data_IF_324245968527
#
_entry.id   IF_324245968527
#
_cell.length_a   1.000
_cell.length_b   1.000
_cell.length_c   1.000
_cell.angle_alpha   90.00
_cell.angle_beta   90.00
_cell.angle_gamma   90.00
#
_symmetry.space_group_name_H-M   'P 1'
#
loop_
_entity.id
_entity.type
_entity.pdbx_description
1 polymer ?
#
# COMPACT_ATOMS: atom_id res chain seq x y z
N UNK A 1 20.47 -0.69 -16.34
CA UNK A 1 21.07 -1.59 -15.14
C UNK A 1 19.45 -2.37 -14.79
N UNK A 2 19.80 -4.00 -15.00
CA UNK A 2 19.18 -5.16 -15.68
C UNK A 2 17.55 -4.84 -15.02
N UNK A 3 16.79 -4.77 -15.63
CA UNK A 3 15.54 -5.65 -15.44
C UNK A 3 15.36 -7.00 -15.59
N UNK A 4 16.16 -7.79 -14.38
CA UNK A 4 16.08 -8.90 -14.39
C UNK A 4 15.04 -9.20 -14.05
N UNK A 5 14.03 -9.77 -14.97
CA UNK A 5 12.75 -9.94 -15.22
C UNK A 5 12.17 -10.91 -13.80
N UNK A 6 10.77 -10.48 -13.73
CA UNK A 6 9.90 -10.77 -12.65
C UNK A 6 9.46 -12.10 -13.43
N UNK A 7 10.41 -13.21 -13.41
CA UNK A 7 9.41 -14.26 -13.99
C UNK A 7 8.65 -15.42 -13.18
N UNK A 8 7.52 -14.78 -13.05
CA UNK A 8 6.39 -15.84 -12.66
C UNK A 8 5.95 -16.73 -13.71
N UNK A 9 6.24 -18.22 -13.48
CA UNK A 9 5.98 -19.05 -14.60
C UNK A 9 4.83 -19.14 -15.19
N UNK A 10 4.33 -19.18 -16.06
CA UNK A 10 3.06 -19.06 -16.57
C UNK A 10 2.31 -20.49 -16.26
N UNK A 11 1.19 -20.29 -15.74
CA UNK A 11 0.55 -21.40 -15.25
C UNK A 11 -0.23 -22.44 -16.05
N UNK A 12 -0.18 -24.01 -16.07
CA UNK A 12 -0.40 -24.59 -17.45
C UNK A 12 -1.57 -24.44 -17.56
N UNK A 13 -2.02 -24.93 -18.85
CA UNK A 13 -3.72 -25.23 -19.50
C UNK A 13 -4.58 -25.79 -18.18
N UNK A 14 -4.61 -26.83 -17.53
CA UNK A 14 -5.18 -27.87 -17.24
C UNK A 14 -5.45 -27.11 -15.61
N UNK A 15 -4.51 -26.44 -15.28
CA UNK A 15 -4.39 -25.62 -13.94
C UNK A 15 -5.39 -24.46 -14.09
N UNK A 16 -5.62 -24.03 -15.64
CA UNK A 16 -6.79 -22.45 -15.86
C UNK A 16 -7.99 -23.36 -15.88
N UNK A 17 -7.61 -24.64 -16.77
CA UNK A 17 -9.24 -25.00 -16.30
C UNK A 17 -9.57 -25.02 -14.79
N UNK A 18 -8.92 -25.97 -13.71
CA UNK A 18 -9.44 -26.48 -12.68
C UNK A 18 -9.95 -24.99 -11.74
N UNK A 19 -8.89 -23.57 -12.16
CA UNK A 19 -9.63 -22.76 -11.11
C UNK A 19 -10.44 -22.14 -11.88
N UNK A 20 -11.05 -21.89 -13.22
CA UNK A 20 -12.12 -21.53 -13.61
C UNK A 20 -13.57 -21.81 -13.16
N UNK A 21 -13.24 -23.46 -13.36
CA UNK A 21 -14.41 -24.37 -12.69
C UNK A 21 -14.87 -24.22 -11.14
N UNK A 22 -13.82 -22.89 -10.18
CA UNK A 22 -14.76 -22.69 -9.13
C UNK A 22 -14.98 -21.36 -8.94
N UNK A 23 -15.21 -21.09 -10.15
CA UNK A 23 -15.76 -19.73 -10.28
C UNK A 23 -17.30 -19.60 -10.63
N UNK A 24 -18.08 -18.78 -10.38
CA UNK A 24 -19.32 -18.56 -10.85
C UNK A 24 -20.28 -18.81 -12.48
N UNK A 25 -18.71 -18.29 -13.15
CA UNK A 25 -19.15 -18.32 -14.88
C UNK A 25 -17.59 -19.34 -15.10
N UNK A 26 -17.28 -20.62 -15.04
CA UNK A 26 -15.94 -21.03 -15.21
C UNK A 26 -15.66 -20.61 -17.02
N UNK A 27 -16.70 -20.78 -17.87
CA UNK A 27 -16.35 -20.76 -19.27
C UNK A 27 -15.70 -18.86 -19.25
N UNK A 28 -16.57 -18.34 -18.79
CA UNK A 28 -15.68 -16.67 -18.98
C UNK A 28 -14.72 -16.74 -18.23
N UNK A 29 -14.63 -17.38 -16.77
CA UNK A 29 -13.22 -17.35 -16.23
C UNK A 29 -11.96 -17.94 -16.97
N UNK A 30 -12.32 -19.07 -17.62
CA UNK A 30 -11.30 -19.57 -18.53
C UNK A 30 -10.90 -18.57 -19.77
N UNK A 31 -11.68 -17.77 -20.35
CA UNK A 31 -11.37 -16.87 -21.38
C UNK A 31 -10.79 -15.44 -20.71
N UNK A 32 -10.48 -15.40 -19.92
CA UNK A 32 -10.26 -14.35 -18.69
C UNK A 32 -8.80 -15.12 -18.71
N UNK A 33 -8.53 -16.14 -18.25
CA UNK A 33 -7.18 -16.52 -17.91
C UNK A 33 -5.99 -16.71 -19.04
N UNK A 34 -6.78 -17.76 -20.11
CA UNK A 34 -5.92 -17.74 -21.64
C UNK A 34 -6.14 -16.07 -22.24
N UNK A 35 -6.87 -15.33 -21.70
CA UNK A 35 -6.20 -13.75 -22.10
C UNK A 35 -4.95 -13.31 -21.59
N UNK A 36 -5.24 -13.53 -20.01
CA UNK A 36 -3.66 -13.09 -19.27
C UNK A 36 -2.78 -13.86 -20.01
N UNK A 37 -2.59 -15.38 -19.88
CA UNK A 37 -1.54 -15.93 -20.45
C UNK A 37 -1.20 -15.44 -21.62
N UNK A 38 -2.45 -15.41 -22.70
CA UNK A 38 -1.09 -14.80 -24.15
C UNK A 38 -1.25 -13.62 -24.15
N UNK A 39 -1.56 -12.81 -22.63
CA UNK A 39 -1.68 -10.99 -23.03
C UNK A 39 -2.41 -10.37 -24.03
N UNK A 40 -3.48 -10.84 -24.66
CA UNK A 40 -4.37 -10.88 -25.15
C UNK A 40 -5.56 -10.41 -25.02
N UNK A 41 -6.93 -9.65 -25.22
CA UNK A 41 -8.09 -9.88 -24.95
C UNK A 41 -8.73 -11.00 -25.94
N UNK A 42 -8.85 -12.29 -25.60
CA UNK A 42 -9.87 -13.49 -26.55
C UNK A 42 -11.23 -13.13 -26.28
N UNK A 43 -11.83 -11.79 -25.55
CA UNK A 43 -12.85 -11.74 -25.54
C UNK A 43 -13.63 -11.03 -27.62
N UNK A 44 -14.67 -11.47 -27.87
CA UNK A 44 -14.92 -11.43 -29.42
C UNK A 44 -14.69 -9.74 -29.63
N UNK A 45 -14.62 -9.71 -30.65
CA UNK A 45 -14.16 -8.15 -31.38
C UNK A 45 -14.99 -7.27 -31.05
N UNK A 46 -16.23 -7.30 -31.01
CA UNK A 46 -17.42 -6.48 -31.23
C UNK A 46 -17.32 -5.56 -30.16
N UNK A 47 -16.77 -5.79 -29.15
CA UNK A 47 -16.68 -5.16 -27.98
C UNK A 47 -15.68 -3.73 -27.92
N UNK A 48 -15.87 -2.77 -27.50
CA UNK A 48 -14.87 -1.90 -27.15
C UNK A 48 -13.40 -2.49 -26.06
N UNK A 49 -12.78 -2.10 -26.50
CA UNK A 49 -10.86 -2.50 -25.61
C UNK A 49 -11.82 -1.98 -23.90
N UNK A 50 -12.02 -0.70 -23.63
CA UNK A 50 -12.82 -0.41 -22.32
C UNK A 50 -13.66 -1.34 -21.76
N UNK A 51 -14.85 -1.61 -22.22
CA UNK A 51 -15.87 -2.79 -22.18
C UNK A 51 -15.33 -3.87 -21.85
N UNK A 52 -14.20 -4.25 -22.60
CA UNK A 52 -13.40 -5.42 -21.75
C UNK A 52 -12.95 -5.53 -20.79
N UNK A 53 -12.36 -4.12 -20.64
CA UNK A 53 -11.41 -4.01 -19.51
C UNK A 53 -12.64 -4.03 -18.31
N UNK A 54 -13.50 -3.11 -18.39
CA UNK A 54 -14.32 -2.93 -17.74
C UNK A 54 -15.01 -4.46 -16.95
N UNK A 55 -15.26 -5.36 -17.73
CA UNK A 55 -15.54 -6.56 -17.79
C UNK A 55 -14.41 -7.73 -16.66
N UNK A 56 -13.48 -7.15 -17.46
CA UNK A 56 -11.71 -7.96 -16.92
C UNK A 56 -11.86 -7.19 -15.25
N UNK A 57 -12.13 -6.21 -14.56
CA UNK A 57 -12.15 -5.52 -13.65
C UNK A 57 -13.24 -6.36 -12.18
N UNK A 58 -14.26 -6.43 -13.21
CA UNK A 58 -15.53 -7.00 -12.26
C UNK A 58 -15.24 -8.46 -12.14
N UNK A 59 -14.83 -9.16 -13.08
CA UNK A 59 -14.58 -10.41 -12.78
C UNK A 59 -13.09 -10.83 -11.56
N UNK A 60 -12.17 -9.78 -12.23
CA UNK A 60 -11.11 -9.86 -10.38
C UNK A 60 -11.37 -9.46 -9.39
N UNK A 61 -12.58 -8.89 -9.26
CA UNK A 61 -13.03 -8.76 -7.92
C UNK A 61 -13.72 -9.98 -7.51
N UNK A 62 -14.49 -10.73 -8.13
CA UNK A 62 -15.19 -11.81 -8.32
C UNK A 62 -14.78 -12.43 -7.49
N UNK A 63 -13.41 -12.88 -8.65
CA UNK A 63 -12.08 -13.88 -8.20
C UNK A 63 -12.03 -13.56 -6.65
N UNK A 64 -11.13 -12.25 -6.51
CA UNK A 64 -10.70 -12.00 -5.20
C UNK A 64 -11.57 -12.09 -3.90
N UNK A 65 -13.00 -12.25 -4.13
CA UNK A 65 -13.69 -12.23 -3.34
C UNK A 65 -14.24 -14.00 -3.21
N UNK A 66 -13.93 -14.87 -3.85
CA UNK A 66 -13.98 -16.15 -2.97
C UNK A 66 -13.46 -16.86 -2.16
N UNK A 67 -12.07 -16.20 -2.24
CA UNK A 67 -10.98 -16.17 -0.96
C UNK A 67 -11.03 -17.50 -0.36
N UNK A 68 -9.91 -18.47 -0.78
CA UNK A 68 -9.02 -19.07 -0.13
C UNK A 68 -8.10 -19.48 -1.09
N UNK A 69 -7.01 -19.47 -1.38
CA UNK A 69 -5.95 -19.69 -2.27
C UNK A 69 -5.37 -20.16 -1.89
N UNK A 70 -5.18 -21.44 -2.44
CA UNK A 70 -3.36 -22.34 -2.60
C UNK A 70 -2.79 -21.32 -2.92
N UNK A 71 -1.43 -22.01 -3.50
CA UNK A 71 -0.09 -21.76 -3.94
C UNK A 71 -0.17 -21.45 -5.45
N UNK A 72 -1.27 -22.29 -5.88
CA UNK A 72 -1.70 -22.35 -7.60
C UNK A 72 -2.49 -21.17 -8.15
N UNK A 73 -3.13 -21.08 -6.94
CA UNK A 73 -4.20 -19.61 -7.51
C UNK A 73 -3.63 -18.10 -7.26
N UNK A 74 -2.32 -18.66 -6.55
CA UNK A 74 -1.82 -17.15 -6.59
C UNK A 74 -0.77 -16.81 -7.55
N UNK A 75 -0.37 -17.83 -8.39
CA UNK A 75 0.21 -17.31 -9.80
C UNK A 75 -0.60 -17.15 -10.83
N UNK A 76 -1.65 -17.62 -10.77
CA UNK A 76 -3.30 -16.93 -11.68
C UNK A 76 -3.30 -15.44 -11.48
N UNK A 77 -3.35 -15.38 -10.10
CA UNK A 77 -3.74 -13.41 -9.60
C UNK A 77 -2.33 -12.78 -10.04
N UNK A 78 -1.43 -13.28 -9.61
CA UNK A 78 -0.38 -12.32 -9.97
C UNK A 78 -0.34 -12.09 -11.72
N UNK A 79 -0.94 -13.71 -12.24
CA UNK A 79 -0.56 -12.80 -14.00
C UNK A 79 -1.45 -12.12 -14.65
N UNK A 80 -3.22 -12.03 -13.47
CA UNK A 80 -3.99 -11.38 -13.31
C UNK A 80 -3.89 -9.79 -13.58
N UNK A 81 -3.06 -9.58 -12.09
CA UNK A 81 -2.42 -8.17 -11.76
C UNK A 81 -1.59 -7.42 -12.48
N UNK A 82 -1.00 -8.64 -13.52
CA UNK A 82 0.58 -7.98 -14.09
C UNK A 82 -0.36 -7.49 -15.35
N UNK A 83 -1.55 -8.55 -16.23
CA UNK A 83 -2.89 -8.15 -17.12
C UNK A 83 -3.35 -7.03 -16.62
N UNK A 84 -3.70 -6.62 -16.22
CA UNK A 84 -4.74 -5.82 -15.53
C UNK A 84 -3.72 -4.26 -15.34
N UNK A 85 -2.25 -4.41 -14.87
CA UNK A 85 -1.60 -3.16 -15.01
C UNK A 85 -0.81 -3.00 -16.11
N UNK A 86 -1.23 -3.93 -17.34
CA UNK A 86 -0.33 -3.32 -18.47
C UNK A 86 -1.49 -3.07 -19.39
N UNK A 87 -2.85 -3.61 -19.73
CA UNK A 87 -4.03 -2.75 -20.21
C UNK A 87 -4.03 -1.46 -19.27
N UNK A 88 -3.72 -1.05 -18.08
CA UNK A 88 -4.57 0.00 -17.09
C UNK A 88 -3.76 1.37 -18.02
N UNK A 89 -2.29 1.25 -18.33
CA UNK A 89 -1.77 2.24 -18.98
C UNK A 89 -2.58 2.48 -20.20
N UNK A 90 -3.62 1.85 -21.16
CA UNK A 90 -4.05 2.70 -22.13
C UNK A 90 -5.21 3.51 -21.66
N UNK A 91 -6.04 3.37 -20.13
CA UNK A 91 -6.83 4.30 -19.93
C UNK A 91 -6.76 5.30 -18.97
N UNK A 92 -7.32 6.22 -19.01
CA UNK A 92 -7.84 7.03 -17.97
C UNK A 92 -8.70 6.91 -16.96
N UNK A 93 -8.41 6.77 -15.78
CA UNK A 93 -9.55 6.36 -15.05
C UNK A 93 -10.29 7.37 -14.27
N UNK A 94 -11.64 7.38 -14.59
CA UNK A 94 -12.57 8.65 -13.56
C UNK A 94 -12.75 8.12 -12.74
N UNK A 95 -13.52 9.14 -12.03
CA UNK A 95 -14.59 9.16 -10.26
C UNK A 95 -15.75 7.74 -10.66
N UNK A 96 -15.91 7.95 -11.76
CA UNK A 96 -16.78 6.15 -11.72
C UNK A 96 -16.23 5.07 -11.65
N UNK A 97 -14.84 4.96 -12.16
CA UNK A 97 -13.82 3.98 -11.98
C UNK A 97 -13.90 3.52 -10.27
N UNK A 98 -14.14 4.77 -9.32
CA UNK A 98 -13.50 4.46 -8.19
C UNK A 98 -13.89 3.18 -7.17
N UNK A 99 -15.08 2.88 -7.50
CA UNK A 99 -15.76 2.12 -6.77
C UNK A 99 -15.26 0.49 -7.43
N UNK A 100 -15.22 0.39 -8.22
CA UNK A 100 -14.68 -0.95 -8.79
C UNK A 100 -13.08 -1.00 -8.42
N UNK A 101 -12.67 -0.18 -8.78
CA UNK A 101 -10.90 0.35 -8.43
C UNK A 101 -10.70 -0.12 -7.17
N UNK A 102 -11.28 0.47 -6.34
CA UNK A 102 -11.31 0.19 -5.08
C UNK A 102 -11.93 -1.12 -4.86
N UNK A 103 -12.58 -2.02 -4.75
CA UNK A 103 -12.73 -3.26 -4.25
C UNK A 103 -11.52 -4.00 -4.90
N UNK A 104 -11.37 -3.62 -5.81
CA UNK A 104 -9.81 -4.63 -6.75
C UNK A 104 -8.52 -4.02 -5.70
N UNK A 105 -8.37 -3.19 -5.68
CA UNK A 105 -7.53 -2.57 -4.71
C UNK A 105 -7.25 -3.29 -3.57
N UNK A 106 -8.61 -2.70 -2.54
CA UNK A 106 -8.46 -3.42 -0.97
C UNK A 106 -8.41 -5.35 -0.95
N UNK A 107 -8.96 -5.56 -2.10
CA UNK A 107 -8.81 -7.64 -2.01
C UNK A 107 -7.29 -7.59 -2.19
N UNK A 108 -7.17 -7.27 -3.31
CA UNK A 108 -5.24 -7.43 -3.80
C UNK A 108 -4.31 -6.81 -2.49
N UNK A 109 -4.95 -5.97 -1.82
CA UNK A 109 -3.89 -5.46 -0.43
C UNK A 109 -4.27 -6.26 0.70
N UNK A 110 -5.33 -7.14 0.96
CA UNK A 110 -5.63 -8.21 2.26
C UNK A 110 -4.35 -9.58 1.42
N UNK A 111 -4.39 -9.50 0.11
CA UNK A 111 -4.28 -11.20 -0.05
C UNK A 111 -2.78 -10.36 -0.34
N UNK A 112 -2.23 -9.69 -0.33
CA UNK A 112 -0.66 -9.58 -0.70
C UNK A 112 0.36 -10.27 0.53
N UNK A 113 -0.29 -10.52 1.67
CA UNK A 113 0.54 -11.07 3.00
C UNK A 113 0.71 -12.44 2.58
N UNK A 114 -0.24 -13.09 1.74
CA UNK A 114 -0.03 -14.11 1.20
C UNK A 114 1.22 -14.87 0.19
N UNK A 115 1.42 -13.76 -0.35
CA UNK A 115 2.57 -13.69 -1.41
C UNK A 115 3.78 -13.40 -0.94
N UNK A 116 4.49 -14.10 -1.59
CA UNK A 116 6.16 -14.34 -1.98
C UNK A 116 6.74 -12.61 -2.15
N UNK A 117 7.72 -12.28 -2.00
CA UNK A 117 8.56 -11.10 -2.24
C UNK A 117 8.10 -10.06 -3.41
N UNK A 118 8.31 -11.59 -4.55
CA UNK A 118 8.94 -10.61 -5.61
C UNK A 118 7.00 -10.63 -6.21
N UNK A 119 6.12 -11.44 -5.75
CA UNK A 119 4.61 -11.02 -6.24
C UNK A 119 3.96 -9.82 -5.09
N UNK A 120 4.71 -9.43 -3.74
CA UNK A 120 4.26 -8.16 -3.20
C UNK A 120 4.91 -7.46 -4.13
N UNK A 121 6.02 -7.37 -4.89
CA UNK A 121 6.70 -5.82 -5.43
C UNK A 121 5.62 -6.07 -6.95
N UNK A 122 4.88 -6.71 -7.75
CA UNK A 122 4.23 -7.23 -8.36
C UNK A 122 3.52 -6.18 -8.42
N UNK A 123 2.61 -6.59 -6.79
CA UNK A 123 1.15 -6.14 -6.62
C UNK A 123 1.90 -4.26 -6.22
N UNK A 124 3.13 -4.21 -5.78
CA UNK A 124 3.29 -1.86 -5.72
C UNK A 124 3.09 -1.90 -6.90
N UNK A 125 4.01 -2.21 -7.87
CA UNK A 125 3.91 -1.99 -9.31
C UNK A 125 2.73 -1.56 -9.67
N UNK A 126 1.45 -2.42 -9.75
CA UNK A 126 0.04 -2.55 -10.36
C UNK A 126 -0.51 -1.82 -9.70
N UNK A 127 -0.17 -0.67 -8.36
CA UNK A 127 -0.73 0.12 -7.40
C UNK A 127 0.18 1.49 -8.10
N UNK A 128 1.25 1.72 -8.15
CA UNK A 128 1.68 2.62 -8.82
C UNK A 128 1.24 3.19 -10.27
N UNK A 129 1.16 2.15 -11.19
CA UNK A 129 0.77 2.26 -12.52
C UNK A 129 -0.77 2.54 -12.61
N UNK A 130 -1.38 1.93 -12.34
CA UNK A 130 -2.80 2.01 -12.14
C UNK A 130 -3.45 3.29 -11.50
N UNK A 131 -2.63 3.82 -10.27
CA UNK A 131 -3.34 4.54 -9.57
C UNK A 131 -2.88 5.72 -10.12
N UNK A 132 -1.82 5.88 -10.73
CA UNK A 132 -1.17 7.55 -11.81
C UNK A 132 -2.17 7.44 -13.12
N UNK A 133 -3.02 6.36 -13.26
CA UNK A 133 -3.92 6.55 -14.48
C UNK A 133 -5.33 7.86 -14.27
N UNK A 134 -5.51 7.58 -12.84
CA UNK A 134 -6.24 8.49 -12.21
C UNK A 134 -6.50 9.80 -12.89
N UNK A 135 -7.39 10.64 -13.09
CA UNK A 135 -7.20 11.64 -13.13
C UNK A 135 -6.88 11.93 -12.13
N UNK A 136 -6.10 13.86 -12.09
CA UNK A 136 -5.18 14.32 -11.14
C UNK A 136 -6.28 14.82 -9.84
N UNK A 137 -7.68 15.08 -10.27
CA UNK A 137 -8.58 15.60 -8.77
C UNK A 137 -9.22 13.67 -8.17
N UNK A 138 -9.24 12.91 -9.33
CA UNK A 138 -9.29 11.83 -8.66
C UNK A 138 -8.59 10.90 -7.70
N UNK A 139 -6.99 10.79 -8.09
CA UNK A 139 -6.12 10.74 -7.37
C UNK A 139 -5.95 10.85 -5.75
N UNK A 140 -5.96 11.90 -5.23
CA UNK A 140 -5.99 12.29 -3.44
C UNK A 140 -7.51 11.63 -2.88
N UNK A 141 -8.57 11.86 -3.56
CA UNK A 141 -9.98 10.93 -3.17
C UNK A 141 -9.51 9.55 -2.88
N UNK A 142 -8.68 8.80 -4.17
CA UNK A 142 -8.59 7.41 -3.98
C UNK A 142 -7.70 6.69 -3.33
N UNK A 143 -6.55 8.20 -2.54
CA UNK A 143 -5.61 7.62 -1.80
C UNK A 143 -6.40 7.73 -0.24
N UNK A 144 -7.22 8.84 -0.20
CA UNK A 144 -7.80 9.25 1.16
C UNK A 144 -8.82 7.90 1.32
N UNK A 145 -9.39 7.25 0.45
CA UNK A 145 -10.40 6.11 0.41
C UNK A 145 -9.67 5.17 1.22
N UNK A 146 -8.32 4.54 0.16
CA UNK A 146 -7.50 3.40 1.17
C UNK A 146 -7.01 3.68 2.01
N UNK A 147 -6.22 4.78 3.04
CA UNK A 147 -6.04 5.08 4.11
C UNK A 147 -7.49 4.96 4.71
N UNK A 148 -8.25 5.16 4.94
CA UNK A 148 -9.49 5.30 5.98
C UNK A 148 -9.66 3.84 5.73
N UNK A 149 -9.57 3.02 4.84
CA UNK A 149 -10.30 1.88 5.35
C UNK A 149 -9.40 0.94 5.78
N UNK A 150 -7.99 0.92 5.51
CA UNK A 150 -6.41 0.44 5.74
C UNK A 150 -6.58 0.39 7.68
N UNK A 151 -6.76 1.89 8.06
CA UNK A 151 -6.97 2.53 9.46
C UNK A 151 -7.94 1.41 10.34
N UNK A 152 -9.34 1.61 9.28
CA UNK A 152 -10.63 0.57 9.88
C UNK A 152 -10.44 -1.07 9.68
N UNK A 153 -9.87 -1.39 9.22
CA UNK A 153 -9.60 -2.72 8.95
C UNK A 153 -8.91 -3.56 10.32
N UNK A 154 -9.82 -4.45 11.33
CA UNK A 154 -9.30 -4.86 12.39
C UNK A 154 -8.07 -5.74 12.07
N UNK A 155 -8.00 -6.02 10.55
CA UNK A 155 -7.21 -7.19 10.35
C UNK A 155 -5.51 -6.52 10.19
N UNK A 156 -5.03 -6.89 11.50
CA UNK A 156 -3.62 -6.00 11.77
C UNK A 156 -3.09 -7.61 10.36
N UNK A 157 -2.50 -6.93 9.93
CA UNK A 157 -2.09 -7.26 8.51
C UNK A 157 -0.23 -6.84 8.53
N UNK A 158 0.43 -7.79 8.65
CA UNK A 158 2.03 -7.86 9.21
C UNK A 158 2.53 -6.64 8.15
N UNK A 159 2.13 -6.41 7.08
CA UNK A 159 2.82 -5.42 5.96
C UNK A 159 2.32 -3.89 6.05
N UNK A 160 1.15 -3.94 6.75
CA UNK A 160 0.03 -2.50 7.00
C UNK A 160 0.81 -1.47 6.71
N UNK A 161 1.71 -1.32 7.72
CA UNK A 161 2.42 -0.17 7.84
C UNK A 161 3.23 0.17 6.74
N UNK A 162 4.40 -0.40 6.24
CA UNK A 162 5.19 -0.25 4.72
C UNK A 162 3.65 0.20 3.30
N UNK A 163 2.71 -0.54 3.89
CA UNK A 163 1.49 -0.01 2.37
C UNK A 163 1.19 1.75 2.76
N UNK A 164 0.76 1.21 4.17
CA UNK A 164 0.50 2.92 4.22
C UNK A 164 1.27 4.29 4.09
N UNK A 165 2.66 3.89 4.24
CA UNK A 165 3.71 4.81 3.52
C UNK A 165 4.19 5.15 2.72
N UNK A 166 3.94 3.89 1.37
CA UNK A 166 3.61 3.94 0.13
C UNK A 166 2.76 5.11 -0.04
N UNK A 167 1.50 4.90 0.17
CA UNK A 167 -0.01 6.14 -0.09
C UNK A 167 0.61 7.55 0.47
N UNK A 168 1.07 7.53 1.72
CA UNK A 168 1.90 8.77 2.54
C UNK A 168 2.91 9.15 0.95
N UNK A 169 3.33 8.62 0.58
CA UNK A 169 4.47 9.28 -0.02
C UNK A 169 4.05 9.89 -1.40
N UNK A 170 3.26 8.62 -1.89
CA UNK A 170 2.29 9.17 -3.24
C UNK A 170 1.58 10.16 -3.44
N UNK A 171 1.11 10.15 -2.07
CA UNK A 171 -0.04 11.55 -1.54
C UNK A 171 1.41 12.98 -1.74
N UNK A 172 1.93 12.63 -0.66
CA UNK A 172 3.01 13.87 -0.21
C UNK A 172 3.77 14.36 -1.73
N UNK A 173 4.28 13.14 -2.40
CA UNK A 173 4.32 14.01 -3.75
C UNK A 173 4.32 14.59 -4.71
N UNK A 174 2.45 14.64 -4.75
CA UNK A 174 1.92 15.58 -5.26
C UNK A 174 1.15 16.94 -4.29
N UNK A 175 1.28 16.65 -3.54
CA UNK A 175 1.32 17.77 -2.06
C UNK A 175 0.50 19.32 -2.68
N UNK A 176 1.61 19.71 -3.48
CA UNK A 176 1.96 21.03 -4.32
C UNK A 176 0.47 21.12 -5.02
N UNK A 177 0.08 20.43 -5.65
CA UNK A 177 -1.48 20.04 -6.74
C UNK A 177 -2.36 20.79 -5.39
N UNK A 178 -3.31 21.66 -6.19
CA UNK A 178 -4.42 22.10 -5.63
C UNK A 178 -5.45 21.06 -5.03
N UNK A 179 -6.21 19.86 -6.06
CA UNK A 179 -5.93 19.21 -5.58
C UNK A 179 -6.23 17.72 -4.38
N UNK A 180 -4.62 17.73 -4.15
CA UNK A 180 -3.99 16.88 -2.92
C UNK A 180 -4.02 17.73 -1.92
N UNK A 181 -3.47 19.18 -2.27
CA UNK A 181 -3.68 20.62 -0.99
C UNK A 181 -5.43 20.39 -0.17
N UNK A 182 -6.36 20.40 -0.93
CA UNK A 182 -7.42 20.33 -0.74
C UNK A 182 -7.87 19.17 0.42
N UNK A 183 -7.26 17.87 0.27
CA UNK A 183 -7.54 16.94 1.07
C UNK A 183 -6.44 16.27 2.04
N UNK A 184 -5.23 17.47 2.19
CA UNK A 184 -4.59 17.54 3.25
C UNK A 184 -5.40 17.10 4.55
N UNK A 185 -6.06 17.96 4.86
CA UNK A 185 -6.61 18.06 6.28
C UNK A 185 -7.66 16.50 6.48
N UNK A 186 -8.04 15.73 5.36
CA UNK A 186 -8.77 14.62 5.47
C UNK A 186 -7.66 13.98 5.76
N UNK A 187 -6.57 13.42 5.23
CA UNK A 187 -5.61 12.35 5.23
C UNK A 187 -4.86 12.69 6.88
N UNK A 188 -4.13 14.09 7.21
CA UNK A 188 -3.99 14.38 8.22
C UNK A 188 -4.92 13.77 9.60
N UNK A 189 -6.33 13.71 9.48
CA UNK A 189 -7.45 13.20 10.07
C UNK A 189 -7.85 12.06 9.95
N UNK A 190 -6.82 11.53 9.24
CA UNK A 190 -7.49 9.78 8.89
C UNK A 190 -6.43 9.24 10.04
N UNK A 191 -5.16 9.84 10.13
CA UNK A 191 -3.87 9.62 10.70
C UNK A 191 -3.36 10.29 12.20
N UNK A 192 -4.36 10.79 12.55
CA UNK A 192 -4.41 11.19 13.96
C UNK A 192 -4.53 10.63 15.43
N UNK A 193 -5.04 9.64 14.85
CA UNK A 193 -4.99 8.18 16.10
C UNK A 193 -4.93 7.08 15.90
N UNK A 194 -4.34 6.57 14.42
CA UNK A 194 -3.69 5.79 14.51
C UNK A 194 -2.38 5.29 15.17
N UNK A 195 -2.40 4.08 15.45
CA UNK A 195 -0.66 3.67 16.41
C UNK A 195 -0.70 2.68 16.07
N UNK A 196 0.94 1.89 15.92
CA UNK A 196 0.98 0.46 15.96
C UNK A 196 1.99 0.09 17.10
N UNK A 197 1.34 -0.92 17.23
CA UNK A 197 2.01 -1.66 18.35
C UNK A 197 3.79 -1.24 18.77
N UNK A 198 4.17 -1.89 17.37
CA UNK A 198 5.66 -1.86 17.36
C UNK A 198 6.30 -0.65 15.97
N UNK A 199 6.41 0.39 16.72
CA UNK A 199 7.06 1.51 15.85
C UNK A 199 8.63 1.05 15.23
N UNK A 200 9.44 0.30 15.30
CA UNK A 200 10.26 -0.59 14.57
C UNK A 200 9.63 -1.03 13.60
N UNK A 201 8.82 -2.03 13.71
CA UNK A 201 8.17 -2.62 12.39
C UNK A 201 7.29 -1.95 11.76
N UNK A 202 6.89 -0.33 12.58
CA UNK A 202 5.88 0.36 11.48
C UNK A 202 7.08 1.93 10.86
N UNK A 203 8.16 1.51 11.08
CA UNK A 203 9.33 2.72 11.15
C UNK A 203 9.13 3.90 9.54
N UNK A 204 8.82 2.79 8.67
CA UNK A 204 7.97 2.93 7.05
C UNK A 204 7.09 4.11 7.36
N UNK A 205 6.60 3.69 7.98
CA UNK A 205 4.64 4.29 8.01
C UNK A 205 5.31 6.00 8.95
N UNK A 206 6.10 5.92 10.22
CA UNK A 206 6.11 7.23 10.71
C UNK A 206 6.81 7.89 10.11
N UNK A 207 8.49 7.38 9.66
CA UNK A 207 9.16 8.20 8.67
C UNK A 207 8.11 9.27 7.41
N UNK A 208 7.55 8.44 6.75
CA UNK A 208 6.88 8.92 5.62
C UNK A 208 5.38 10.25 6.33
N UNK A 209 4.67 9.81 7.41
CA UNK A 209 4.26 11.23 8.00
C UNK A 209 5.16 12.36 8.12
N UNK A 210 6.03 12.02 9.01
CA UNK A 210 6.93 13.12 9.30
C UNK A 210 7.75 13.78 8.52
N UNK A 211 7.98 12.77 7.04
CA UNK A 211 8.60 13.23 5.47
C UNK A 211 7.35 14.54 5.30
N UNK A 212 6.13 13.77 4.99
CA UNK A 212 5.13 14.81 4.50
C UNK A 212 5.03 15.98 5.14
N UNK A 213 5.08 16.01 6.26
CA UNK A 213 4.96 17.21 7.25
C UNK A 213 6.27 18.27 6.77
N UNK A 214 7.08 17.71 7.03
CA UNK A 214 8.38 18.33 6.35
C UNK A 214 8.28 18.83 4.95
N UNK A 215 7.70 18.09 4.09
CA UNK A 215 7.45 18.40 2.57
C UNK A 215 6.48 19.96 2.75
N UNK A 216 5.42 19.55 3.69
CA UNK A 216 3.96 20.47 3.78
C UNK A 216 4.99 21.96 4.59
N UNK A 217 6.06 22.08 5.25
CA UNK A 217 6.78 22.95 5.92
C UNK A 217 7.41 23.46 4.81
N UNK A 218 8.11 22.72 3.85
CA UNK A 218 9.14 23.40 3.15
C UNK A 218 8.34 24.14 1.83
N UNK A 219 7.24 23.60 1.57
CA UNK A 219 6.53 24.18 0.34
C UNK A 219 5.37 25.47 0.40
N UNK A 220 5.53 25.54 2.03
CA UNK A 220 4.71 26.97 2.90
C UNK A 220 3.06 26.41 2.01
N UNK A 221 2.76 24.97 2.27
CA UNK A 221 1.26 24.84 2.38
C UNK A 221 0.53 24.63 3.39
N UNK A 222 -0.33 24.91 3.22
CA UNK A 222 -1.46 25.32 4.84
C UNK A 222 -0.73 25.41 6.16
N UNK A 223 0.07 26.61 6.49
CA UNK A 223 0.88 26.48 7.46
C UNK A 223 -0.19 26.58 9.18
N UNK A 224 -1.11 27.45 8.73
CA UNK A 224 -1.94 27.47 10.15
C UNK A 224 -2.19 25.84 10.42
N UNK A 225 -2.85 24.70 9.94
CA UNK A 225 -3.02 23.48 9.55
C UNK A 225 -1.69 22.40 9.90
N UNK A 226 -0.92 23.08 9.25
CA UNK A 226 0.46 22.29 10.40
C UNK A 226 0.88 22.52 11.11
N UNK A 227 0.80 23.81 11.90
CA UNK A 227 0.65 24.00 13.53
C UNK A 227 -0.62 22.91 14.32
N UNK A 228 -1.42 22.73 13.94
CA UNK A 228 -2.29 22.25 14.75
C UNK A 228 -1.78 20.76 14.16
N UNK A 229 -1.89 20.33 13.09
CA UNK A 229 -0.86 18.84 12.73
C UNK A 229 0.00 18.35 13.96
N UNK A 230 1.58 19.78 14.04
CA UNK A 230 2.80 19.53 14.94
C UNK A 230 2.08 19.06 16.31
N UNK A 231 1.10 20.10 17.15
CA UNK A 231 0.78 19.84 18.29
C UNK A 231 -0.08 18.50 18.79
N UNK A 232 -0.71 17.93 17.32
CA UNK A 232 -2.35 17.12 17.87
C UNK A 232 -2.25 15.89 17.43
N UNK A 233 -1.09 16.15 16.42
CA UNK A 233 -0.58 14.18 15.79
C UNK A 233 1.07 14.31 16.22
N UNK A 234 1.55 15.18 15.65
CA UNK A 234 3.45 14.76 15.18
C UNK A 234 4.28 14.90 16.97
N UNK A 235 3.51 15.65 17.50
CA UNK A 235 4.16 15.52 19.29
C UNK A 235 3.60 14.48 19.64
N UNK A 236 2.67 14.17 19.37
CA UNK A 236 2.16 12.88 20.11
C UNK A 236 2.60 11.54 20.35
N UNK A 237 2.92 11.21 18.70
CA UNK A 237 3.67 10.35 17.71
C UNK A 237 4.76 10.18 18.45
N UNK A 238 5.59 11.76 18.58
CA UNK A 238 7.10 11.25 18.68
C UNK A 238 7.80 10.88 19.96
N UNK A 239 6.29 11.31 21.70
CA UNK A 239 6.18 10.88 22.60
C UNK A 239 6.07 9.34 22.67
N UNK A 240 5.17 9.09 22.26
CA UNK A 240 4.74 7.53 21.93
C UNK A 240 6.41 6.56 21.23
N UNK A 241 6.91 7.24 20.37
CA UNK A 241 7.70 6.16 19.85
C UNK A 241 9.03 6.61 20.91
N UNK A 242 9.03 7.34 21.73
CA UNK A 242 10.19 7.40 22.85
C UNK A 242 10.10 6.68 23.96
N UNK A 243 8.62 6.61 24.10
CA UNK A 243 8.31 6.19 25.20
C UNK A 243 8.56 4.22 24.93
N UNK A 244 8.23 4.12 23.73
CA UNK A 244 8.59 2.58 23.30
C UNK A 244 10.02 2.38 23.31
N UNK A 245 10.44 3.42 22.59
CA UNK A 245 12.41 3.17 22.75
C UNK A 245 12.87 2.74 24.22
N UNK A 246 12.10 3.69 25.23
CA UNK A 246 12.36 3.39 26.54
C UNK A 246 12.21 2.45 26.91
N UNK A 247 11.14 1.78 26.53
CA UNK A 247 10.67 0.38 27.40
C UNK A 247 11.04 -1.01 26.43
N UNK A 248 12.18 -0.79 25.71
CA UNK A 248 12.91 -1.28 24.37
C UNK A 248 13.99 -1.36 25.87
N UNK A 249 14.43 -0.20 25.78
CA UNK A 249 16.22 -0.29 26.35
C UNK A 249 15.87 -0.75 27.68
N UNK A 250 15.03 -0.78 28.36
CA UNK A 250 14.76 -1.56 30.09
C UNK A 250 14.25 -2.85 30.03
N UNK A 251 14.32 -3.90 28.99
CA UNK A 251 13.97 -4.91 28.63
C UNK A 251 15.21 -5.69 28.60
N UNK A 252 15.60 -5.09 27.60
CA UNK A 252 17.23 -5.64 27.24
C UNK A 252 18.33 -5.32 28.28
N UNK A 253 17.92 -3.96 29.12
CA UNK A 253 18.97 -4.01 30.65
C UNK A 253 18.30 -5.25 31.26
N UNK A 254 16.90 -6.36 31.68
CA UNK A 254 16.73 -6.78 32.39
C UNK A 254 16.80 -8.15 32.11
N UNK A 255 16.93 -8.56 30.62
CA UNK A 255 17.66 -10.03 30.23
C UNK A 255 19.00 -9.87 29.95
N UNK A 256 20.09 -9.03 30.46
CA UNK A 256 21.19 -9.01 30.52
C UNK A 256 21.60 -9.48 31.65
N UNK A 257 20.05 -9.39 32.85
CA UNK A 257 20.71 -9.86 34.43
C UNK A 257 20.14 -11.12 34.96
N UNK A 258 19.71 -11.96 34.31
CA UNK A 258 18.82 -13.02 33.72
C UNK A 258 19.76 -14.63 33.16
N UNK A 259 20.13 -15.04 34.14
CA UNK A 259 20.71 -16.42 33.47
C UNK A 259 20.24 -17.65 32.68
N UNK A 260 19.03 -17.23 31.90
CA UNK A 260 18.38 -17.81 30.33
C UNK A 260 18.44 -17.36 29.40
N UNK A 261 18.56 -16.88 28.45
CA UNK A 261 18.35 -16.19 27.15
C UNK A 261 17.91 -16.93 26.65
N UNK A 262 16.25 -17.05 26.49
CA UNK A 262 15.49 -17.99 25.38
C UNK A 262 14.90 -16.52 24.75
N UNK A 263 15.93 -16.13 23.58
CA UNK A 263 15.52 -15.47 22.36
C UNK A 263 14.48 -14.48 22.29
N UNK A 264 14.61 -13.68 22.64
CA UNK A 264 14.26 -12.36 21.69
C UNK A 264 15.10 -11.05 21.30
N UNK A 265 15.91 -11.41 20.31
CA UNK A 265 17.28 -11.22 19.08
C UNK A 265 17.14 -9.87 19.06
N UNK A 266 17.05 -8.50 19.64
CA UNK A 266 16.79 -7.38 19.51
C UNK A 266 17.84 -6.44 19.51
N UNK A 267 19.15 -7.46 19.82
CA UNK A 267 20.32 -6.70 19.58
C UNK A 267 20.63 -6.95 18.03
N UNK A 268 19.69 -7.07 17.23
CA UNK A 268 20.78 -6.62 16.24
C UNK A 268 20.82 -5.49 15.56
N UNK A 269 22.22 -5.33 14.71
CA UNK A 269 22.48 -4.35 14.47
C UNK A 269 21.39 -2.80 13.50
N UNK A 270 20.22 -3.51 12.99
CA UNK A 270 19.35 -3.63 12.07
C UNK A 270 18.36 -2.37 12.92
N UNK A 271 17.68 -2.79 14.12
CA UNK A 271 16.88 -2.02 14.99
C UNK A 271 17.87 -0.69 15.60
N UNK A 272 18.58 -0.66 15.65
CA UNK A 272 19.90 0.24 16.45
C UNK A 272 19.58 1.43 15.02
N UNK A 273 19.89 0.70 13.54
CA UNK A 273 20.25 1.50 12.35
C UNK A 273 18.26 1.87 12.59
N UNK A 274 17.65 1.55 12.39
CA UNK A 274 16.06 1.79 12.29
C UNK A 274 15.80 3.13 13.37
N UNK A 275 16.09 2.64 14.87
CA UNK A 275 16.10 3.86 15.98
C UNK A 275 16.49 4.83 15.19
N UNK A 276 17.98 4.50 15.28
CA UNK A 276 18.83 5.82 14.53
C UNK A 276 17.86 7.18 13.30
N UNK A 277 17.34 6.13 12.63
CA UNK A 277 16.93 6.90 11.03
C UNK A 277 15.31 7.30 11.70
N UNK A 278 14.88 6.52 12.30
CA UNK A 278 13.50 7.35 12.67
C UNK A 278 13.52 8.29 13.70
N UNK A 279 14.57 8.64 14.56
CA UNK A 279 14.97 9.71 15.26
C UNK A 279 15.52 11.21 14.24
N UNK A 280 16.37 10.61 13.62
CA UNK A 280 16.68 11.93 12.46
C UNK A 280 15.54 12.52 11.48
N UNK A 281 15.15 11.33 11.45
CA UNK A 281 13.51 11.72 10.08
C UNK A 281 12.85 13.17 11.22
N UNK A 282 12.40 12.63 12.69
CA UNK A 282 11.42 13.78 13.81
C UNK A 282 12.34 14.69 13.65
N UNK A 283 13.57 14.56 13.80
CA UNK A 283 14.41 16.07 14.24
C UNK A 283 13.90 16.64 13.17
N UNK A 284 14.52 16.29 12.01
CA UNK A 284 14.61 17.35 10.99
C UNK A 284 13.09 17.62 10.65
N UNK A 285 12.32 16.96 10.73
CA UNK A 285 10.87 17.52 10.26
C UNK A 285 10.45 18.64 10.83
N UNK A 286 10.78 18.41 13.02
CA UNK A 286 10.55 19.46 14.04
C UNK A 286 11.02 20.50 13.60
N UNK A 287 12.73 20.36 13.34
CA UNK A 287 12.99 21.81 12.59
C UNK A 287 12.49 22.44 11.44
N UNK A 288 12.17 21.99 10.66
CA UNK A 288 12.17 22.43 9.65
C UNK A 288 10.41 23.18 9.50
N UNK A 289 9.31 22.36 10.70
CA UNK A 289 8.45 22.75 10.99
C UNK A 289 8.82 24.16 12.16
N UNK A 290 9.48 24.25 12.71
CA UNK A 290 9.85 25.49 14.14
C UNK A 290 10.34 26.71 12.71
N UNK A 291 11.25 26.48 11.82
CA UNK A 291 11.61 27.57 11.18
C UNK A 291 10.96 28.40 9.94
N UNK A 292 9.58 27.52 9.98
CA UNK A 292 8.55 28.45 8.79
C UNK A 292 7.49 28.92 10.11
N UNK A 293 7.84 29.92 10.30
CA UNK A 293 6.78 31.31 11.51
C UNK A 293 6.80 31.86 10.55
#
# INVERSE_FOLDING_TARGET
>A
MDSDSEQVKPPQPRNILEAAQRCIDPQYTCTLLESANRNEFQLASPYSKEYRFDALLRMLVRFLKIGNFGRFEDSLLLMLVKFVREHAVQRTFRRDDLEVMWDVFLHIYLWVNKVDPPGQQCIVNFYNTVYRQFDVQTQPIFIKRLCFEMTKSKASLPYEPQWTAVLIDSFAHNIQLSSFSAELGSIWGIFADQRYDDPFAACAYYSSLFLMAKRQALLRIKLPMLQIVRRTILEKMTTQISDFVQLKEREEKVDEKSENPQELDLSTPETVHLKALLQCTIQDALRCINEVK
#
